data_IF_639124806224
#
_entry.id   IF_639124806224
#
_cell.length_a   1.000
_cell.length_b   1.000
_cell.length_c   1.000
_cell.angle_alpha   90.00
_cell.angle_beta   90.00
_cell.angle_gamma   90.00
#
_symmetry.space_group_name_H-M   'P 1'
#
loop_
_entity.id
_entity.type
_entity.pdbx_description
1 polymer ?
#
# COMPACT_ATOMS: atom_id res chain seq x y z
N UNK A 1 9.41 -4.81 4.78
CA UNK A 1 9.06 -6.01 3.96
C UNK A 1 9.58 -6.36 2.50
N UNK A 2 10.29 -6.03 2.44
CA UNK A 2 11.61 -6.18 0.70
C UNK A 2 11.96 -7.09 1.85
N UNK A 3 13.42 -6.93 2.56
CA UNK A 3 13.76 -7.79 3.48
C UNK A 3 13.23 -8.92 3.56
N UNK A 4 12.07 -9.70 3.96
CA UNK A 4 12.08 -10.60 4.30
C UNK A 4 10.98 -11.23 3.19
N UNK A 5 10.60 -10.41 2.13
CA UNK A 5 10.27 -10.82 0.53
C UNK A 5 12.16 -11.64 0.37
N UNK A 6 12.99 -10.98 0.28
CA UNK A 6 14.03 -11.58 0.08
C UNK A 6 14.53 -12.90 0.82
N UNK A 7 14.36 -13.18 2.04
CA UNK A 7 14.28 -14.47 3.11
C UNK A 7 13.38 -15.09 2.48
N UNK A 8 12.48 -14.89 2.51
CA UNK A 8 11.27 -16.05 1.81
C UNK A 8 11.49 -16.90 0.74
N UNK A 9 12.39 -15.82 -0.29
CA UNK A 9 12.65 -16.43 -1.73
C UNK A 9 13.84 -17.63 -1.26
N UNK A 10 14.85 -16.72 -0.55
CA UNK A 10 16.29 -17.65 -0.20
C UNK A 10 15.73 -19.29 0.47
N UNK A 11 14.94 -18.87 1.13
CA UNK A 11 14.48 -19.58 2.08
C UNK A 11 13.64 -21.09 0.69
N UNK A 12 12.93 -20.93 -0.15
CA UNK A 12 12.29 -21.98 -0.83
C UNK A 12 13.14 -21.93 -1.91
N UNK A 13 14.31 -21.83 -1.60
CA UNK A 13 15.58 -22.21 -3.12
C UNK A 13 15.26 -21.03 -4.24
N UNK A 14 14.57 -20.00 -4.03
CA UNK A 14 13.76 -19.38 -5.19
C UNK A 14 15.38 -18.09 -5.75
N UNK A 15 15.25 -18.05 -6.79
CA UNK A 15 16.49 -16.77 -7.21
C UNK A 15 15.72 -15.43 -7.28
N UNK A 16 16.59 -14.64 -5.94
CA UNK A 16 16.36 -12.69 -5.56
C UNK A 16 16.34 -11.86 -6.95
N UNK A 17 17.25 -12.72 -8.08
CA UNK A 17 17.29 -11.88 -9.25
C UNK A 17 15.44 -11.58 -10.25
N UNK A 18 14.91 -12.71 -9.59
CA UNK A 18 13.64 -12.95 -10.54
C UNK A 18 12.53 -11.62 -9.74
N UNK A 19 13.27 -11.01 -8.66
CA UNK A 19 12.55 -10.01 -7.70
C UNK A 19 12.99 -8.22 -8.32
N UNK A 20 11.77 -7.88 -8.70
CA UNK A 20 11.91 -6.69 -8.96
C UNK A 20 11.26 -5.82 -7.93
N UNK A 21 12.22 -5.03 -7.28
CA UNK A 21 11.56 -4.22 -5.52
C UNK A 21 11.09 -3.14 -6.49
N UNK A 22 9.83 -2.26 -5.94
CA UNK A 22 9.31 -0.78 -6.33
C UNK A 22 8.68 -0.78 -4.83
N UNK A 23 9.30 0.34 -4.20
CA UNK A 23 9.00 1.55 -3.09
C UNK A 23 8.03 2.55 -2.97
N UNK A 24 7.65 3.71 -2.06
CA UNK A 24 8.14 4.83 -2.30
C UNK A 24 8.01 5.49 -0.93
N UNK A 25 8.30 6.02 -0.24
CA UNK A 25 8.43 6.96 1.41
C UNK A 25 8.44 8.34 1.09
N UNK A 26 7.83 8.80 2.17
CA UNK A 26 7.19 10.67 1.79
C UNK A 26 8.67 11.19 2.85
N UNK A 27 9.14 10.23 3.84
CA UNK A 27 10.23 11.15 5.12
C UNK A 27 11.83 10.44 3.98
N UNK A 28 12.01 12.31 4.45
CA UNK A 28 13.68 12.05 3.63
C UNK A 28 14.69 10.69 4.31
N UNK A 29 14.76 10.79 5.42
CA UNK A 29 15.50 9.89 6.34
C UNK A 29 14.97 8.67 5.93
N UNK A 30 13.88 8.14 6.49
CA UNK A 30 13.36 7.23 6.14
C UNK A 30 13.58 6.38 4.75
N UNK A 31 13.27 6.75 3.61
CA UNK A 31 13.80 7.24 2.72
C UNK A 31 15.56 6.60 2.46
N UNK A 32 16.11 7.48 2.45
CA UNK A 32 17.86 7.35 2.99
C UNK A 32 17.83 5.62 3.21
N UNK A 33 17.34 5.52 4.73
CA UNK A 33 17.42 4.84 5.27
C UNK A 33 17.28 3.37 4.85
N UNK A 34 15.87 3.41 3.98
CA UNK A 34 15.40 2.06 3.19
C UNK A 34 16.36 1.87 2.15
N UNK A 35 16.71 2.63 1.62
CA UNK A 35 17.82 2.72 0.08
C UNK A 35 19.18 2.11 1.24
N UNK A 36 19.56 2.42 2.03
CA UNK A 36 20.92 1.84 2.79
C UNK A 36 20.80 0.56 2.79
N UNK A 37 19.45 0.07 3.82
CA UNK A 37 19.17 -1.13 4.02
C UNK A 37 19.08 -2.23 2.86
N UNK A 38 18.76 -1.57 1.67
CA UNK A 38 18.80 -2.70 0.65
C UNK A 38 20.29 -2.64 0.03
N UNK A 39 20.97 -1.91 -0.50
CA UNK A 39 21.88 -1.98 -0.68
C UNK A 39 22.99 -2.91 0.47
N UNK A 40 22.96 -2.93 1.75
CA UNK A 40 23.57 -3.65 2.55
C UNK A 40 23.46 -5.30 2.15
N UNK A 41 21.90 -5.69 1.78
CA UNK A 41 21.42 -6.60 1.98
C UNK A 41 21.44 -7.55 0.41
N UNK A 42 22.18 -6.62 -0.94
CA UNK A 42 22.44 -6.41 -2.02
C UNK A 42 20.84 -6.86 -2.77
N UNK A 43 20.04 -6.04 -2.52
CA UNK A 43 18.95 -6.25 -3.29
C UNK A 43 18.58 -5.03 -3.75
N UNK A 44 18.41 -5.03 -5.21
CA UNK A 44 17.83 -3.98 -6.29
C UNK A 44 16.69 -3.53 -5.89
N UNK A 45 16.26 -2.44 -5.42
CA UNK A 45 15.22 -1.65 -5.53
C UNK A 45 15.25 -0.18 -5.78
N UNK A 46 13.88 -0.01 -6.96
CA UNK A 46 13.19 1.22 -7.06
C UNK A 46 12.55 1.70 -6.18
N UNK A 47 12.97 3.33 -5.58
CA UNK A 47 12.03 4.07 -4.39
C UNK A 47 12.01 5.42 -4.89
N UNK A 48 11.77 5.68 -6.27
CA UNK A 48 12.23 6.73 -7.31
C UNK A 48 13.31 7.60 -6.99
N UNK A 49 13.11 8.55 -7.68
CA UNK A 49 14.78 9.44 -7.63
C UNK A 49 14.55 9.92 -6.47
N UNK A 50 13.39 10.84 -5.84
CA UNK A 50 13.57 11.46 -4.41
C UNK A 50 12.40 10.54 -2.91
N UNK A 51 12.36 11.25 -2.18
CA UNK A 51 11.20 10.63 -1.10
C UNK A 51 9.99 11.67 -1.39
N UNK A 52 9.05 11.31 -1.68
CA UNK A 52 7.22 11.62 -1.96
C UNK A 52 6.32 11.32 -1.39
N UNK A 53 5.31 12.07 -1.28
CA UNK A 53 4.13 12.00 -0.78
C UNK A 53 3.05 10.76 -1.95
N UNK A 54 2.80 9.69 -1.47
CA UNK A 54 2.40 8.41 -2.82
C UNK A 54 1.22 8.95 -3.15
N UNK A 55 0.55 9.59 -2.68
CA UNK A 55 -0.94 10.41 -3.15
C UNK A 55 -0.75 11.72 -4.32
N UNK A 56 -0.02 12.70 -3.34
CA UNK A 56 -0.13 14.08 -4.34
C UNK A 56 1.22 13.79 -5.48
N UNK A 57 2.55 12.79 -5.37
CA UNK A 57 3.21 12.56 -6.19
C UNK A 57 3.47 11.18 -6.33
N UNK A 58 2.80 10.48 -7.21
CA UNK A 58 3.11 9.14 -7.08
C UNK A 58 4.19 8.79 -8.12
N UNK A 59 5.77 8.02 -7.59
CA UNK A 59 6.61 7.87 -8.34
C UNK A 59 6.11 6.79 -9.42
N UNK A 60 5.52 5.79 -9.31
CA UNK A 60 5.14 4.91 -10.50
C UNK A 60 4.33 4.60 -10.34
N UNK A 61 3.68 5.88 -11.43
CA UNK A 61 2.07 5.73 -11.71
C UNK A 61 1.54 4.42 -13.04
N UNK A 62 2.44 4.24 -13.67
CA UNK A 62 2.46 3.15 -14.36
C UNK A 62 2.37 1.58 -14.09
N UNK A 63 3.38 1.78 -12.86
CA UNK A 63 3.35 0.26 -11.73
C UNK A 63 2.02 -0.80 -11.42
N UNK A 64 1.85 -1.86 -12.21
CA UNK A 64 1.49 -3.00 -11.67
C UNK A 64 1.69 -3.93 -11.26
N UNK A 65 1.87 -4.03 -9.78
CA UNK A 65 2.34 -5.28 -9.24
C UNK A 65 1.98 -6.50 -9.14
N UNK A 66 2.70 -7.26 -9.20
CA UNK A 66 1.88 -8.45 -8.62
C UNK A 66 1.85 -8.76 -7.24
N UNK A 67 2.45 -8.43 -6.39
CA UNK A 67 2.18 -8.58 -4.55
C UNK A 67 2.86 -6.88 -4.69
N UNK A 68 1.98 -6.42 -3.48
CA UNK A 68 1.97 -5.12 -3.13
C UNK A 68 1.89 -5.61 -1.28
N UNK A 69 2.57 -4.80 -0.32
CA UNK A 69 2.74 -5.37 0.91
C UNK A 69 2.70 -3.49 1.91
N UNK A 70 2.27 -3.16 2.70
CA UNK A 70 2.36 -2.15 3.30
C UNK A 70 2.17 -2.65 4.69
N UNK A 71 2.80 -1.62 5.53
CA UNK A 71 1.78 -0.92 6.65
C UNK A 71 1.70 0.78 7.07
N UNK A 72 0.77 1.13 6.13
CA UNK A 72 0.26 2.72 5.63
C UNK A 72 0.39 3.34 6.97
N UNK A 73 0.58 4.53 7.64
CA UNK A 73 -0.04 5.17 8.92
C UNK A 73 -1.29 5.11 8.85
N UNK A 74 -1.83 4.68 10.67
CA UNK A 74 -3.42 4.29 10.49
C UNK A 74 -3.94 5.89 10.96
N UNK A 75 -5.51 6.09 10.20
CA UNK A 75 -6.00 6.94 10.16
C UNK A 75 -6.10 8.59 10.73
N UNK A 76 -4.69 8.69 9.47
CA UNK A 76 -4.51 9.66 8.65
C UNK A 76 -5.62 10.85 8.45
N UNK A 77 -5.70 11.88 8.93
CA UNK A 77 -6.57 12.64 8.87
C UNK A 77 -5.82 13.97 8.04
N UNK A 78 -7.08 14.84 7.19
CA UNK A 78 -6.41 16.29 6.66
C UNK A 78 -4.64 15.46 5.29
N UNK A 79 -5.48 14.07 5.06
CA UNK A 79 -4.17 13.63 3.94
C UNK A 79 -4.36 14.04 2.60
N UNK A 80 -5.42 15.58 2.40
CA UNK A 80 -5.49 16.39 1.14
C UNK A 80 -6.33 15.23 0.20
N UNK A 81 -7.59 15.11 1.19
CA UNK A 81 -8.85 14.62 -0.29
C UNK A 81 -9.26 15.72 -0.66
N UNK A 82 -9.21 16.72 -0.38
CA UNK A 82 -10.08 18.19 -1.06
C UNK A 82 -9.24 18.57 -2.42
N UNK A 83 -7.60 17.75 -2.28
CA UNK A 83 -6.82 18.26 -3.60
C UNK A 83 -7.22 17.42 -4.66
N UNK A 84 -7.52 15.90 -4.53
CA UNK A 84 -7.79 14.38 -5.36
C UNK A 84 -9.46 14.07 -5.39
N UNK A 85 -9.95 15.28 -5.75
CA UNK A 85 -11.76 14.78 -5.53
C UNK A 85 -11.85 13.95 -7.22
N UNK A 86 -11.09 13.88 -7.55
CA UNK A 86 -11.39 13.41 -9.46
C UNK A 86 -10.27 12.39 -9.68
N UNK A 87 -9.73 12.45 -8.28
CA UNK A 87 -8.37 11.27 -8.83
C UNK A 87 -8.67 9.58 -9.73
N UNK A 88 -8.28 9.55 -10.21
CA UNK A 88 -8.32 7.94 -11.10
C UNK A 88 -8.37 6.99 -10.12
N UNK A 89 -8.15 7.16 -8.69
CA UNK A 89 -7.55 5.65 -8.20
C UNK A 89 -8.82 5.25 -7.26
N UNK A 90 -9.94 6.63 -7.03
CA UNK A 90 -10.97 6.64 -6.55
C UNK A 90 -11.98 6.14 -7.28
N UNK A 91 -12.42 5.07 -7.85
CA UNK A 91 -12.79 4.12 -8.36
C UNK A 91 -14.29 3.43 -7.62
N UNK A 92 -13.75 3.60 -6.58
CA UNK A 92 -15.09 3.03 -5.24
C UNK A 92 -15.63 4.04 -4.80
N UNK A 93 -14.89 5.45 -4.49
CA UNK A 93 -15.73 6.39 -4.46
C UNK A 93 -14.33 7.33 -3.66
N UNK A 94 -14.80 8.52 -3.72
CA UNK A 94 -13.23 9.32 -2.57
C UNK A 94 -13.34 9.22 -1.65
N UNK A 95 -12.25 8.89 -0.41
CA UNK A 95 -12.14 8.48 0.47
C UNK A 95 -12.24 10.00 1.24
N UNK A 96 -12.87 9.39 3.02
CA UNK A 96 -13.28 11.01 3.31
C UNK A 96 -11.69 11.55 4.26
N UNK A 97 -11.63 13.09 3.99
CA UNK A 97 -10.93 13.83 4.33
C UNK A 97 -10.02 13.38 6.26
N UNK A 98 -11.43 12.43 6.94
CA UNK A 98 -10.71 12.54 8.11
C UNK A 98 -10.19 11.12 8.04
N UNK A 99 -9.90 10.26 7.02
CA UNK A 99 -9.18 8.79 7.14
C UNK A 99 -8.38 8.48 5.86
N UNK A 100 -7.62 8.74 5.86
CA UNK A 100 -6.51 8.33 4.69
C UNK A 100 -6.66 5.99 4.36
N UNK A 101 -7.50 5.56 5.09
CA UNK A 101 -6.96 3.73 5.61
C UNK A 101 -7.90 3.50 4.07
N UNK A 102 -8.90 3.90 3.40
CA UNK A 102 -9.35 3.57 1.94
C UNK A 102 -8.68 4.49 0.76
N UNK A 103 -8.05 5.70 1.54
CA UNK A 103 -6.84 6.12 0.10
C UNK A 103 -5.69 5.28 -0.31
N UNK A 104 -5.28 4.30 1.07
CA UNK A 104 -4.38 3.32 1.19
C UNK A 104 -5.01 2.41 0.30
N UNK A 105 -5.97 1.63 0.81
CA UNK A 105 -6.72 0.80 0.20
C UNK A 105 -6.88 0.57 -1.39
N UNK A 106 -7.04 1.70 -1.95
CA UNK A 106 -7.40 2.38 -3.58
C UNK A 106 -6.37 2.62 -3.87
N UNK A 107 -5.93 3.34 -3.65
CA UNK A 107 -3.85 3.35 -4.14
C UNK A 107 -3.51 1.86 -4.28
N UNK A 108 -3.54 0.89 -3.65
CA UNK A 108 -3.26 -0.32 -3.90
C UNK A 108 -3.62 -1.16 -4.91
N UNK A 109 -4.92 -1.00 -4.78
CA UNK A 109 -5.81 -1.71 -5.68
C UNK A 109 -5.66 -1.21 -6.94
N UNK A 110 -5.64 0.10 -7.33
CA UNK A 110 -5.01 0.88 -8.80
C UNK A 110 -3.66 -0.17 -9.21
N UNK A 111 -2.63 0.20 -8.31
CA UNK A 111 -1.25 -0.60 -8.80
C UNK A 111 -1.06 -1.80 -8.78
N UNK A 112 -2.21 -2.63 -8.72
CA UNK A 112 -2.33 -4.08 -8.19
C UNK A 112 -2.15 -4.44 -9.74
N UNK A 113 -1.67 -5.65 -10.38
CA UNK A 113 -1.87 -6.31 -11.75
C UNK A 113 -3.30 -6.92 -11.46
N UNK A 114 -3.84 -6.72 -12.72
CA UNK A 114 -5.65 -6.58 -12.74
C UNK A 114 -5.96 -8.40 -12.95
N UNK A 115 -5.23 -8.92 -13.25
CA UNK A 115 -5.30 -10.32 -13.59
C UNK A 115 -4.98 -11.19 -12.32
N UNK A 116 -3.73 -11.32 -11.52
CA UNK A 116 -3.03 -12.27 -10.54
C UNK A 116 -2.02 -11.30 -9.30
N UNK A 117 -2.61 -10.37 -9.49
CA UNK A 117 -2.13 -9.26 -8.38
C UNK A 117 -2.55 -9.90 -7.02
N UNK A 118 -2.04 -9.63 -6.18
CA UNK A 118 -2.28 -9.70 -4.63
C UNK A 118 -1.78 -8.15 -3.66
N UNK A 119 -2.96 -7.71 -2.63
CA UNK A 119 -2.56 -6.84 -1.90
C UNK A 119 -2.21 -7.80 0.05
N UNK A 120 -1.33 -7.24 0.41
CA UNK A 120 -1.24 -7.63 1.94
C UNK A 120 -1.30 -6.04 2.65
N UNK A 121 -2.23 -5.59 3.40
CA UNK A 121 -1.88 -4.41 4.06
C UNK A 121 -2.54 -4.78 5.50
N UNK A 122 -1.91 -3.78 6.71
CA UNK A 122 -2.46 -3.65 8.29
C UNK A 122 -3.09 -2.69 8.19
N UNK A 123 -4.03 -2.55 9.03
CA UNK A 123 -5.06 -1.29 9.00
C UNK A 123 -5.55 -1.58 10.38
N UNK A 124 -5.89 -0.39 11.14
CA UNK A 124 -7.03 -0.54 12.25
C UNK A 124 -8.17 -0.66 12.33
N UNK A 125 -8.38 -1.53 13.24
CA UNK A 125 -9.85 -2.09 13.37
C UNK A 125 -11.00 -1.20 12.90
N UNK A 126 -11.04 -0.15 12.81
CA UNK A 126 -12.49 0.31 12.71
C UNK A 126 -12.53 0.81 11.02
N UNK A 127 -11.23 0.05 9.99
CA UNK A 127 -11.73 -0.16 8.76
C UNK A 127 -12.62 -1.16 8.62
N UNK A 128 -12.94 -2.14 9.19
CA UNK A 128 -13.58 -3.22 9.08
C UNK A 128 -15.31 -2.72 9.30
N UNK A 129 -15.72 -1.76 10.02
CA UNK A 129 -16.72 -1.47 10.64
C UNK A 129 -17.21 -0.17 10.27
N UNK A 130 -16.61 0.68 9.84
CA UNK A 130 -16.82 2.16 9.82
C UNK A 130 -17.49 2.22 8.99
N UNK A 131 -19.10 3.22 9.70
CA UNK A 131 -20.35 3.55 8.74
C UNK A 131 -19.84 4.69 8.44
N UNK A 132 -18.74 5.75 8.86
CA UNK A 132 -18.43 7.32 8.59
C UNK A 132 -18.12 7.70 7.47
N UNK A 133 -18.70 8.30 7.03
CA UNK A 133 -18.10 9.29 5.99
C UNK A 133 -18.02 8.97 4.67
N UNK A 134 -18.69 7.96 4.68
CA UNK A 134 -18.82 7.16 2.81
C UNK A 134 -17.91 5.86 2.99
N UNK A 135 -16.92 5.80 3.89
CA UNK A 135 -16.04 4.41 4.09
C UNK A 135 -16.89 3.07 3.75
N UNK A 136 -18.45 3.07 4.20
CA UNK A 136 -18.92 1.75 4.45
C UNK A 136 -19.55 1.30 2.68
N UNK A 137 -19.80 2.87 1.83
CA UNK A 137 -20.19 2.83 0.56
C UNK A 137 -18.95 1.83 -0.71
N UNK A 138 -18.12 2.87 0.19
CA UNK A 138 -16.15 2.33 -0.70
C UNK A 138 -16.55 0.77 -0.41
N UNK A 139 -16.15 0.43 0.63
CA UNK A 139 -16.34 -1.19 1.37
C UNK A 139 -17.44 -1.77 0.71
N UNK A 140 -17.99 -1.60 0.28
CA UNK A 140 -19.48 -2.43 -0.48
C UNK A 140 -19.01 -2.77 -1.18
N UNK A 141 -19.10 -1.38 -2.39
CA UNK A 141 -18.17 -1.77 -3.65
C UNK A 141 -16.87 -2.25 -3.95
N UNK A 142 -16.05 -2.36 -2.92
CA UNK A 142 -14.75 -3.15 -2.98
C UNK A 142 -15.16 -4.84 -2.77
N UNK A 143 -16.15 -5.30 -1.93
CA UNK A 143 -16.70 -6.34 -1.52
C UNK A 143 -17.33 -7.26 -2.94
N UNK A 144 -18.53 -6.12 -3.31
CA UNK A 144 -18.75 -6.66 -4.37
C UNK A 144 -18.18 -6.76 -6.34
N UNK A 145 -17.09 -6.20 -6.26
CA UNK A 145 -15.97 -6.10 -7.08
C UNK A 145 -15.00 -7.69 -6.81
N UNK A 146 -15.41 -8.19 -5.93
CA UNK A 146 -14.52 -9.20 -5.66
C UNK A 146 -13.09 -9.29 -4.90
N UNK A 147 -12.73 -7.90 -4.32
CA UNK A 147 -11.10 -7.88 -4.11
C UNK A 147 -10.73 -8.30 -3.06
N UNK A 148 -12.41 -8.58 -2.16
CA UNK A 148 -11.55 -9.37 -1.03
C UNK A 148 -11.04 -10.61 -0.72
N UNK A 149 -10.17 -11.10 -0.82
CA UNK A 149 -9.83 -12.56 -0.41
C UNK A 149 -10.24 -13.09 0.83
N UNK A 150 -9.81 -12.57 2.00
CA UNK A 150 -9.45 -12.67 3.51
C UNK A 150 -9.03 -11.49 4.57
N UNK A 151 -9.69 -11.47 5.44
CA UNK A 151 -9.35 -10.41 6.34
C UNK A 151 -8.77 -11.90 8.34
N UNK A 152 -7.69 -11.38 8.31
CA UNK A 152 -6.90 -11.63 9.56
C UNK A 152 -7.51 -10.43 10.62
N UNK A 153 -7.70 -11.19 11.66
CA UNK A 153 -7.92 -10.30 12.60
C UNK A 153 -6.46 -10.82 13.82
N UNK A 154 -5.81 -9.81 14.21
CA UNK A 154 -4.58 -9.62 14.81
C UNK A 154 -4.48 -9.66 16.42
N UNK A 155 -4.40 -10.31 17.31
CA UNK A 155 -4.64 -9.97 18.70
C UNK A 155 -3.72 -8.22 18.76
N UNK A 156 -5.09 -7.83 20.17
CA UNK A 156 -4.42 -6.11 20.85
C UNK A 156 -3.04 -6.61 21.06
N UNK A 157 -2.60 -5.36 21.23
CA UNK A 157 -1.09 -5.27 21.60
C UNK A 157 0.31 -6.04 20.82
N UNK A 158 0.07 -6.67 19.80
CA UNK A 158 1.03 -6.86 19.23
C UNK A 158 2.11 -6.58 18.57
N UNK A 159 2.71 -5.61 19.07
CA UNK A 159 3.41 -4.65 19.43
C UNK A 159 3.58 -3.55 20.14
#
# INVERSE_FOLDING_TARGET
MFVQSAKFIENHSGNINNLSVFGQESNADTWKMAKMNMVIRGIDADFGEHQANSFFNDLHPTLKANYIMANPPFNISNWGADKLQDDIRWKYGTPPNSNANYAWIQHMIHHMDPSNGKVGLVLANGSLSSTQSGEGDIRKKIIEDDLIEGIIALPANLF
#
